data_IF_359948914160
#
_entry.id   IF_359948914160
#
_cell.length_a   1.000
_cell.length_b   1.000
_cell.length_c   1.000
_cell.angle_alpha   90.00
_cell.angle_beta   90.00
_cell.angle_gamma   90.00
#
_symmetry.space_group_name_H-M   'P 1'
#
loop_
_entity.id
_entity.type
_entity.pdbx_description
1 polymer ?
#
# COMPACT_ATOMS: atom_id res chain seq x y z
N UNK A 1 2.55 3.19 15.59
CA UNK A 1 4.00 2.49 15.12
C UNK A 1 4.01 1.39 15.49
N UNK A 2 3.64 0.60 16.98
CA UNK A 2 3.94 -0.93 16.65
C UNK A 2 3.04 -1.36 15.58
N UNK A 3 2.48 -1.74 14.80
CA UNK A 3 1.45 -2.48 13.79
C UNK A 3 2.03 -2.69 12.64
N UNK A 4 2.89 -1.51 12.19
CA UNK A 4 3.96 -1.34 10.99
C UNK A 4 4.94 -2.27 11.32
N UNK A 5 5.50 -2.36 12.32
CA UNK A 5 6.54 -3.34 13.06
C UNK A 5 6.53 -4.44 13.21
N UNK A 6 5.20 -5.06 13.32
CA UNK A 6 5.42 -6.60 13.35
C UNK A 6 4.56 -6.76 12.27
N UNK A 7 3.64 -6.19 11.20
CA UNK A 7 3.48 -6.31 9.72
C UNK A 7 5.06 -6.71 8.98
N UNK A 8 5.72 -5.61 9.02
CA UNK A 8 6.88 -5.81 8.61
C UNK A 8 7.58 -7.07 8.56
N UNK A 9 7.62 -7.26 10.02
CA UNK A 9 8.23 -8.79 11.00
C UNK A 9 7.69 -10.45 10.19
N UNK A 10 6.24 -9.92 10.01
CA UNK A 10 5.68 -10.84 9.30
C UNK A 10 5.61 -11.33 7.58
N UNK A 11 5.93 -10.05 7.31
CA UNK A 11 6.31 -9.91 5.42
C UNK A 11 7.80 -10.78 5.45
N UNK A 12 8.52 -10.48 6.03
CA UNK A 12 10.09 -11.02 6.12
C UNK A 12 10.15 -12.62 6.88
N UNK A 13 9.30 -12.78 7.13
CA UNK A 13 8.95 -14.18 7.59
C UNK A 13 8.26 -15.07 6.28
N UNK A 14 7.15 -14.43 5.62
CA UNK A 14 6.77 -15.18 4.84
C UNK A 14 7.81 -14.94 3.44
N UNK A 15 8.80 -13.68 2.85
CA UNK A 15 10.03 -13.84 2.11
C UNK A 15 10.61 -14.70 2.33
N UNK A 16 11.03 -15.23 3.31
CA UNK A 16 11.82 -15.94 3.87
C UNK A 16 12.01 -17.91 3.67
N UNK A 17 10.55 -17.61 3.77
CA UNK A 17 9.74 -19.27 3.16
C UNK A 17 9.51 -19.34 2.15
N UNK A 18 9.02 -18.59 1.10
CA UNK A 18 9.14 -18.54 -0.30
C UNK A 18 10.34 -18.38 -1.17
N UNK A 19 11.34 -18.04 0.06
CA UNK A 19 12.63 -17.51 -0.95
C UNK A 19 12.60 -16.52 -2.35
N UNK A 20 11.60 -15.79 -2.17
CA UNK A 20 11.55 -14.52 -3.24
C UNK A 20 11.18 -13.14 -2.78
N UNK A 21 11.65 -12.61 -2.78
CA UNK A 21 11.77 -10.79 -2.16
C UNK A 21 10.30 -10.36 -2.24
N UNK A 22 9.54 -9.81 -1.11
CA UNK A 22 8.26 -8.98 -0.75
C UNK A 22 8.34 -7.94 -0.57
N UNK A 23 7.50 -6.96 -1.72
CA UNK A 23 7.68 -5.67 -1.32
C UNK A 23 7.61 -4.95 0.07
N UNK A 24 8.76 -4.22 0.54
CA UNK A 24 8.43 -3.42 1.79
C UNK A 24 7.05 -2.61 2.09
N UNK A 25 6.67 -2.49 3.40
CA UNK A 25 5.20 -1.95 3.64
C UNK A 25 5.31 -0.54 3.40
N UNK A 26 6.41 0.12 3.73
CA UNK A 26 6.05 1.75 2.87
C UNK A 26 5.74 2.12 1.68
N UNK A 27 6.18 0.82 0.42
CA UNK A 27 6.37 0.86 -0.85
C UNK A 27 4.72 0.66 -1.11
N UNK A 28 4.23 -0.30 -0.47
CA UNK A 28 2.64 -0.96 -0.64
C UNK A 28 1.91 -0.30 -0.68
N UNK A 29 2.50 1.00 0.48
CA UNK A 29 1.73 2.09 1.26
C UNK A 29 1.36 2.76 0.29
N UNK A 30 2.92 3.45 -0.22
CA UNK A 30 2.70 4.45 -0.87
C UNK A 30 1.71 4.26 -2.46
N UNK A 31 2.43 2.89 -2.87
CA UNK A 31 1.42 2.51 -4.30
C UNK A 31 0.13 2.38 -3.94
N UNK A 32 -0.43 2.10 -3.34
CA UNK A 32 -1.87 2.21 -2.59
C UNK A 32 -2.25 3.41 -2.84
N UNK A 33 -1.79 4.20 -2.23
CA UNK A 33 -2.38 5.76 -2.17
C UNK A 33 -2.18 6.44 -3.46
N UNK A 34 -1.28 6.43 -4.45
CA UNK A 34 -1.09 6.94 -5.50
C UNK A 34 -2.26 6.37 -6.07
N UNK A 35 -2.51 5.22 -5.95
CA UNK A 35 -3.23 4.45 -7.08
C UNK A 35 -5.30 4.74 -6.35
N UNK A 36 -4.99 5.07 -5.41
CA UNK A 36 -6.15 5.48 -4.43
C UNK A 36 -6.32 6.98 -4.88
N UNK A 37 -5.97 7.93 -5.02
CA UNK A 37 -5.73 9.34 -5.54
C UNK A 37 -5.93 9.18 -6.46
N UNK A 38 -5.68 8.53 -7.69
CA UNK A 38 -5.39 8.85 -9.15
C UNK A 38 -6.96 8.12 -9.43
N UNK A 39 -7.37 7.09 -8.75
CA UNK A 39 -8.97 6.81 -8.96
C UNK A 39 -10.05 7.66 -8.19
N UNK A 40 -9.65 8.62 -7.02
CA UNK A 40 -10.65 9.40 -6.65
C UNK A 40 -10.83 10.80 -7.55
N UNK A 41 -9.53 11.07 -8.45
CA UNK A 41 -9.17 12.01 -9.64
C UNK A 41 -10.46 11.90 -10.64
N UNK A 42 -9.90 10.81 -11.06
CA UNK A 42 -10.29 10.15 -12.23
C UNK A 42 -12.42 9.87 -11.97
N UNK A 43 -12.78 9.68 -10.85
CA UNK A 43 -14.21 9.42 -10.83
C UNK A 43 -15.05 10.52 -10.91
N UNK A 44 -16.00 10.30 -11.63
CA UNK A 44 -17.14 11.72 -12.20
C UNK A 44 -18.01 11.75 -10.80
N UNK A 45 -18.15 10.83 -10.15
CA UNK A 45 -19.07 10.77 -8.64
C UNK A 45 -18.64 11.16 -7.67
N UNK A 46 -17.61 11.77 -7.71
CA UNK A 46 -16.40 12.18 -6.95
C UNK A 46 -17.12 13.64 -6.09
N UNK A 47 -17.72 14.13 -4.97
CA UNK A 47 -18.19 15.61 -4.87
C UNK A 47 -17.32 16.27 -4.99
N UNK A 48 -15.44 15.71 -5.27
CA UNK A 48 -14.74 16.79 -5.21
C UNK A 48 -14.27 16.59 -6.79
N UNK A 49 -14.84 16.13 -7.48
CA UNK A 49 -14.18 15.66 -9.14
C UNK A 49 -13.77 17.36 -9.76
N UNK A 50 -15.02 18.36 -9.44
CA UNK A 50 -14.99 19.40 -10.25
C UNK A 50 -14.42 20.64 -9.92
N UNK A 51 -13.69 20.39 -8.42
CA UNK A 51 -12.87 21.64 -7.45
C UNK A 51 -11.74 21.47 -8.21
#
# INVERSE_FOLDING_TARGET
KSDIRRLQQTVRTAERIIGVHLPNLQDLYISRVKKRAGNIIQDPSHPGHNL
#
